data_IF_397714317421
#
_entry.id   IF_397714317421
#
_cell.length_a   1.000
_cell.length_b   1.000
_cell.length_c   1.000
_cell.angle_alpha   90.00
_cell.angle_beta   90.00
_cell.angle_gamma   90.00
#
_symmetry.space_group_name_H-M   'P 1'
#
loop_
_entity.id
_entity.type
_entity.pdbx_description
1 polymer ?
#
# COMPACT_ATOMS: atom_id res chain seq x y z
N UNK A 1 23.20 -15.55 3.93
CA UNK A 1 23.79 -14.26 3.95
C UNK A 1 23.39 -13.14 4.89
N UNK A 2 24.38 -12.97 5.30
CA UNK A 2 24.30 -11.57 7.04
C UNK A 2 23.00 -10.80 6.71
N UNK A 3 22.63 -10.36 8.03
CA UNK A 3 21.12 -9.41 8.05
C UNK A 3 21.13 -7.87 6.85
N UNK A 4 22.41 -7.41 7.04
CA UNK A 4 22.98 -6.30 6.65
C UNK A 4 23.34 -6.79 5.41
N UNK A 5 23.67 -7.24 4.49
CA UNK A 5 24.54 -7.93 3.82
C UNK A 5 22.84 -8.11 2.86
N UNK A 6 22.04 -9.03 3.60
CA UNK A 6 20.39 -8.77 2.54
C UNK A 6 19.89 -7.80 2.13
N UNK A 7 19.89 -7.02 3.30
CA UNK A 7 19.49 -5.55 2.46
C UNK A 7 20.08 -5.01 2.39
N UNK A 8 21.28 -5.06 2.30
CA UNK A 8 22.03 -4.13 1.04
C UNK A 8 21.90 -4.50 -0.68
N UNK A 9 21.86 -5.64 -0.46
CA UNK A 9 21.40 -6.65 -1.45
C UNK A 9 20.33 -6.17 -2.27
N UNK A 10 19.51 -5.99 -1.55
CA UNK A 10 17.84 -5.92 -1.97
C UNK A 10 17.30 -4.37 -2.01
N UNK A 11 18.72 -3.62 -1.54
CA UNK A 11 18.31 -1.86 -2.32
C UNK A 11 17.65 -1.78 -1.10
N UNK A 12 17.48 -2.29 0.14
CA UNK A 12 17.12 -1.59 1.10
C UNK A 12 17.46 -0.92 2.52
N UNK A 13 18.80 -0.33 1.97
CA UNK A 13 19.76 0.68 2.83
C UNK A 13 19.93 1.47 2.14
N UNK A 14 19.49 2.85 2.68
CA UNK A 14 20.04 4.54 2.00
C UNK A 14 20.75 4.74 2.75
N UNK A 15 20.51 5.13 3.66
CA UNK A 15 21.32 5.94 4.54
C UNK A 15 21.30 5.12 6.30
N UNK A 16 22.52 5.47 7.24
CA UNK A 16 23.01 5.05 8.49
C UNK A 16 23.19 6.20 8.71
N UNK A 17 23.13 6.11 10.63
CA UNK A 17 23.82 7.05 11.04
C UNK A 17 24.93 6.75 12.12
N UNK A 18 25.70 5.12 11.59
CA UNK A 18 26.99 5.40 12.19
C UNK A 18 27.23 3.85 11.34
N UNK A 19 28.01 4.24 10.90
CA UNK A 19 29.00 2.34 10.15
C UNK A 19 28.79 1.06 11.41
N UNK A 20 28.54 1.43 12.82
CA UNK A 20 28.85 0.31 13.80
C UNK A 20 27.60 -0.43 13.45
N UNK A 21 26.26 0.94 13.05
CA UNK A 21 25.51 -0.37 12.62
C UNK A 21 25.00 -1.48 12.06
N UNK A 22 25.85 -1.81 10.73
CA UNK A 22 25.93 -3.10 10.43
C UNK A 22 26.11 -4.54 11.06
N UNK A 23 27.66 -3.67 12.07
CA UNK A 23 28.01 -4.88 12.66
C UNK A 23 27.14 -5.07 13.59
N UNK A 24 25.91 -4.67 14.16
CA UNK A 24 24.80 -4.70 15.16
C UNK A 24 23.89 -5.17 14.76
N UNK A 25 23.36 -5.28 13.34
CA UNK A 25 22.44 -5.88 12.87
C UNK A 25 23.04 -7.15 12.39
N UNK A 26 24.09 -7.40 12.16
CA UNK A 26 24.72 -8.84 11.78
C UNK A 26 25.01 -9.48 13.21
N UNK A 27 25.41 -8.95 14.36
CA UNK A 27 26.03 -10.15 15.45
C UNK A 27 24.67 -9.65 16.22
N UNK A 28 24.07 -8.79 16.43
CA UNK A 28 23.60 -8.44 18.16
C UNK A 28 22.20 -8.30 17.37
N UNK A 29 21.07 -8.53 18.61
CA UNK A 29 19.75 -8.72 18.44
C UNK A 29 19.16 -7.13 19.03
N UNK A 30 18.56 -6.37 18.52
CA UNK A 30 18.21 -5.13 18.53
C UNK A 30 16.46 -4.91 18.85
N UNK A 31 16.19 -4.33 19.41
CA UNK A 31 14.99 -3.95 19.57
C UNK A 31 14.88 -2.54 18.56
N UNK A 32 13.88 -2.49 17.90
CA UNK A 32 13.84 -1.91 16.49
C UNK A 32 12.13 -0.96 16.51
N UNK A 33 12.26 0.40 16.43
CA UNK A 33 10.94 0.72 15.59
C UNK A 33 10.61 1.29 14.27
N UNK A 34 9.34 1.07 13.72
CA UNK A 34 9.18 1.84 12.50
C UNK A 34 7.69 2.39 13.36
N UNK A 35 7.79 3.62 12.54
CA UNK A 35 6.28 4.68 12.83
C UNK A 35 5.03 5.02 11.92
N UNK A 36 4.27 5.20 11.82
CA UNK A 36 3.19 5.38 10.98
C UNK A 36 2.13 6.27 11.62
N UNK A 37 1.85 7.65 10.84
CA UNK A 37 0.62 8.44 11.56
C UNK A 37 -0.47 7.56 11.09
N UNK A 38 -1.77 8.30 11.89
CA UNK A 38 -2.91 7.43 11.52
C UNK A 38 -3.83 8.28 10.81
N UNK A 39 -3.18 8.14 9.78
CA UNK A 39 -3.95 9.40 8.51
C UNK A 39 -5.08 8.50 8.05
N UNK A 40 -5.68 7.40 8.08
CA UNK A 40 -6.71 6.53 7.43
C UNK A 40 -6.81 4.94 8.50
N UNK A 41 -8.31 4.90 8.31
CA UNK A 41 -7.96 3.39 9.04
C UNK A 41 -7.97 2.45 8.47
N UNK A 42 -6.88 2.00 7.33
CA UNK A 42 -6.85 1.08 6.94
C UNK A 42 -5.10 1.53 6.40
N UNK A 43 -4.12 0.55 6.40
CA UNK A 43 -2.85 0.58 5.75
C UNK A 43 -3.27 0.66 4.28
N UNK A 44 -2.14 1.00 3.64
CA UNK A 44 -1.97 0.76 2.19
C UNK A 44 -1.00 0.40 1.57
N UNK A 45 -0.74 -0.09 0.67
CA UNK A 45 0.42 -1.02 -0.17
C UNK A 45 1.74 0.07 -0.13
N UNK A 46 1.95 1.34 0.15
CA UNK A 46 2.88 2.02 0.54
C UNK A 46 3.88 1.32 1.60
N UNK A 47 2.43 1.42 2.83
CA UNK A 47 3.12 1.10 4.56
C UNK A 47 3.53 -0.56 4.19
N UNK A 48 2.71 -1.20 3.57
CA UNK A 48 3.64 -2.85 3.52
C UNK A 48 5.06 -3.00 3.05
N UNK A 49 5.43 -1.82 2.03
CA UNK A 49 6.85 -1.99 1.69
C UNK A 49 7.50 -1.58 2.75
N UNK A 50 7.28 -0.57 3.52
CA UNK A 50 7.75 -0.28 5.01
C UNK A 50 7.62 -1.35 6.26
N UNK A 51 6.72 -1.91 6.48
CA UNK A 51 6.43 -3.16 7.17
C UNK A 51 7.09 -4.28 6.86
N UNK A 52 7.47 -4.83 5.54
CA UNK A 52 7.90 -5.82 5.06
C UNK A 52 9.73 -5.86 5.57
N UNK A 53 10.36 -4.44 5.66
CA UNK A 53 11.16 -4.53 6.22
C UNK A 53 11.68 -4.94 7.73
N UNK A 54 10.74 -4.02 8.11
CA UNK A 54 10.83 -4.77 9.42
C UNK A 54 10.47 -6.17 9.98
N UNK A 55 9.47 -6.88 9.20
CA UNK A 55 9.32 -8.30 9.24
C UNK A 55 10.29 -9.45 9.05
N UNK A 56 11.39 -8.69 8.30
CA UNK A 56 12.68 -9.15 7.56
C UNK A 56 13.39 -9.24 8.79
N UNK A 57 13.71 -7.51 9.39
CA UNK A 57 14.67 -7.50 10.40
C UNK A 57 14.12 -8.76 11.78
N UNK A 58 12.77 -8.98 11.79
CA UNK A 58 12.48 -9.78 12.95
C UNK A 58 12.75 -11.32 12.44
N UNK A 59 12.86 -11.62 11.25
CA UNK A 59 13.31 -12.85 10.85
C UNK A 59 14.61 -13.44 11.11
N UNK A 60 15.51 -12.05 10.74
CA UNK A 60 17.27 -11.91 11.68
C UNK A 60 17.22 -12.23 12.63
N UNK A 61 15.95 -12.04 13.46
CA UNK A 61 15.44 -12.01 15.58
C UNK A 61 15.71 -10.87 16.09
N UNK A 62 15.75 -9.93 15.10
CA UNK A 62 15.39 -8.18 16.01
C UNK A 62 14.38 -8.21 16.19
N UNK A 63 13.70 -7.77 17.18
CA UNK A 63 12.44 -6.76 18.00
C UNK A 63 11.80 -5.52 17.21
N UNK A 64 10.80 -6.07 16.41
CA UNK A 64 10.10 -4.54 15.92
C UNK A 64 9.21 -4.41 16.84
N UNK A 65 8.85 -2.96 16.84
CA UNK A 65 7.73 -2.01 17.48
C UNK A 65 7.23 -1.44 16.79
N UNK A 66 5.66 -1.54 16.33
CA UNK A 66 5.03 -0.75 15.90
C UNK A 66 4.53 0.51 16.46
N UNK A 67 5.03 1.92 16.27
CA UNK A 67 4.46 3.01 17.08
C UNK A 67 3.66 3.52 15.88
N UNK A 68 2.40 3.60 16.39
CA UNK A 68 1.01 4.42 15.92
C UNK A 68 1.25 5.99 16.69
N UNK A 69 0.97 6.89 15.37
CA UNK A 69 1.05 8.21 15.61
C UNK A 69 -0.39 8.78 16.59
N UNK A 70 -0.81 8.50 17.22
CA UNK A 70 -2.42 9.13 18.10
C UNK A 70 -2.14 10.62 18.36
N UNK A 71 -0.39 11.28 19.17
CA UNK A 71 -0.79 12.25 19.35
C UNK A 71 0.07 12.76 17.95
N UNK A 72 0.92 12.35 16.90
CA UNK A 72 1.94 13.23 15.97
C UNK A 72 0.78 13.75 15.27
N UNK A 73 -0.35 12.35 14.30
CA UNK A 73 -1.34 12.09 13.77
C UNK A 73 -2.20 13.30 13.99
N UNK A 74 -2.78 13.77 15.15
CA UNK A 74 -3.28 14.98 15.24
C UNK A 74 -2.50 16.52 15.08
N UNK A 75 -1.33 16.65 14.20
CA UNK A 75 -0.81 17.65 13.62
C UNK A 75 -0.38 17.11 12.81
N UNK A 76 0.67 16.49 12.38
CA UNK A 76 0.72 15.68 11.23
C UNK A 76 2.58 16.28 10.19
N UNK A 77 3.10 15.29 9.91
CA UNK A 77 4.45 15.40 9.43
C UNK A 77 4.02 16.71 8.32
N UNK A 78 5.06 17.36 8.22
CA UNK A 78 5.23 18.63 7.29
C UNK A 78 5.25 17.95 6.30
N UNK A 79 4.48 18.18 5.29
CA UNK A 79 4.73 17.88 3.60
C UNK A 79 5.56 19.04 3.01
N UNK A 80 6.08 18.37 1.91
CA UNK A 80 6.85 19.79 1.24
C UNK A 80 6.11 20.79 0.75
N UNK A 81 5.05 20.59 -0.33
CA UNK A 81 4.09 21.55 -0.46
C UNK A 81 3.12 22.08 0.05
N UNK A 82 2.82 21.77 1.29
CA UNK A 82 1.30 22.24 1.54
C UNK A 82 1.29 21.97 3.30
N UNK A 83 0.66 22.59 3.95
CA UNK A 83 0.30 22.24 5.40
C UNK A 83 -1.07 21.03 5.12
N UNK A 84 -0.89 20.06 6.24
CA UNK A 84 -1.65 18.95 6.59
C UNK A 84 -3.00 19.33 7.24
N UNK A 85 -3.90 18.91 6.26
CA UNK A 85 -5.75 19.10 6.93
C UNK A 85 -5.29 18.56 8.15
N UNK A 86 -5.92 19.07 9.57
CA UNK A 86 -5.89 18.03 10.31
C UNK A 86 -7.67 17.18 10.62
N UNK A 87 -7.26 16.17 11.30
CA UNK A 87 -7.96 14.76 11.32
C UNK A 87 -8.67 15.12 12.81
N UNK A 88 -9.75 15.00 13.63
CA UNK A 88 -10.55 15.05 14.64
C UNK A 88 -9.98 14.28 15.06
N UNK A 89 -10.02 13.97 16.80
CA UNK A 89 -9.51 13.33 17.81
C UNK A 89 -10.08 11.60 17.81
N UNK A 90 -11.37 11.75 17.60
CA UNK A 90 -12.56 10.71 16.94
C UNK A 90 -11.98 10.08 16.16
N UNK A 91 -11.69 10.59 14.78
CA UNK A 91 -11.24 9.77 13.45
C UNK A 91 -9.70 9.44 13.88
N UNK A 92 -8.95 9.74 14.70
CA UNK A 92 -7.62 9.48 14.99
C UNK A 92 -7.49 8.26 15.93
N UNK A 93 -8.73 8.38 16.95
CA UNK A 93 -8.66 6.98 17.49
C UNK A 93 -9.24 5.95 16.61
N UNK A 94 -10.29 6.46 16.21
CA UNK A 94 -11.14 5.01 15.02
C UNK A 94 -10.02 4.67 13.90
N UNK A 95 -8.62 5.56 13.76
CA UNK A 95 -7.86 5.07 12.47
C UNK A 95 -6.74 4.30 13.85
N UNK A 96 -6.32 4.59 14.64
CA UNK A 96 -5.06 3.72 15.37
C UNK A 96 -5.62 2.58 15.55
N UNK A 97 -7.16 1.91 16.31
CA UNK A 97 -7.44 0.90 16.22
C UNK A 97 -7.67 0.56 14.84
N UNK A 98 -7.79 0.74 14.00
CA UNK A 98 -7.50 -0.11 12.04
C UNK A 98 -6.17 -0.24 12.35
N UNK A 99 -5.42 0.38 12.30
CA UNK A 99 -3.82 0.22 12.03
C UNK A 99 -3.24 -0.69 13.00
N UNK A 100 -3.75 -0.54 14.73
CA UNK A 100 -3.07 -1.81 15.35
C UNK A 100 -3.73 -3.11 15.11
N UNK A 101 -5.02 -3.34 14.95
CA UNK A 101 -5.54 -4.74 14.42
C UNK A 101 -4.79 -4.80 13.00
N UNK A 102 -4.87 -4.16 11.88
CA UNK A 102 -3.72 -4.60 10.92
C UNK A 102 -2.14 -5.19 11.31
N UNK A 103 -1.45 -4.25 12.00
CA UNK A 103 -0.33 -4.42 12.48
C UNK A 103 -0.34 -5.76 12.90
N UNK A 104 -1.11 -6.07 13.78
CA UNK A 104 -0.59 -7.29 14.95
C UNK A 104 -1.48 -8.48 14.22
N UNK A 105 -2.20 -8.50 13.21
CA UNK A 105 -2.97 -9.36 12.61
C UNK A 105 -2.47 -9.99 11.19
N UNK A 106 -1.48 -8.85 10.70
CA UNK A 106 -1.02 -9.44 9.01
C UNK A 106 0.72 -9.50 9.49
N UNK A 107 1.04 -8.74 10.01
CA UNK A 107 2.82 -8.64 10.27
C UNK A 107 2.98 -9.04 11.65
N UNK A 108 2.34 -9.13 12.97
CA UNK A 108 2.43 -10.21 14.11
C UNK A 108 3.46 -8.81 14.95
N UNK A 109 3.27 -7.92 15.12
CA UNK A 109 4.29 -6.64 15.34
C UNK A 109 3.51 -6.13 16.70
N UNK A 110 4.06 -6.03 17.77
CA UNK A 110 3.75 -5.44 19.22
C UNK A 110 3.68 -3.77 18.68
N UNK A 111 2.81 -2.90 19.30
CA UNK A 111 1.79 -2.01 18.81
C UNK A 111 2.61 -1.12 19.88
N UNK A 112 2.54 0.31 19.74
CA UNK A 112 2.68 1.04 21.07
C UNK A 112 1.97 2.72 20.35
N UNK A 113 1.41 3.39 21.26
CA UNK A 113 0.68 4.37 21.12
C UNK A 113 1.26 5.78 21.50
N UNK A 114 1.77 6.64 20.63
CA UNK A 114 2.85 7.82 21.26
C UNK A 114 1.91 8.92 22.13
N UNK A 115 0.37 8.87 21.99
CA UNK A 115 -0.48 9.48 22.72
C UNK A 115 -0.47 8.94 24.22
N UNK A 116 -0.13 7.82 24.36
CA UNK A 116 0.09 7.28 25.98
C UNK A 116 0.84 8.09 26.92
N UNK A 117 1.88 8.67 26.43
CA UNK A 117 3.28 9.14 26.71
C UNK A 117 3.21 10.72 26.96
N UNK A 118 2.52 11.26 25.60
CA UNK A 118 2.51 12.92 25.65
C UNK A 118 1.72 13.19 25.92
N UNK A 119 0.38 12.46 26.31
CA UNK A 119 -1.28 13.61 26.78
C UNK A 119 -0.80 13.63 27.98
N UNK A 120 0.02 13.53 29.01
CA UNK A 120 0.33 13.87 30.15
C UNK A 120 1.33 15.35 30.08
N UNK A 121 2.69 15.40 29.11
CA UNK A 121 3.49 16.29 29.26
C UNK A 121 2.68 17.50 28.99
N UNK A 122 3.04 18.74 29.76
CA UNK A 122 2.73 20.01 30.04
C UNK A 122 3.57 20.64 29.08
N UNK A 123 3.07 21.85 28.06
CA UNK A 123 4.17 22.54 27.47
C UNK A 123 4.88 22.94 28.34
N UNK A 124 4.69 23.36 29.26
CA UNK A 124 6.35 23.79 29.99
C UNK A 124 7.23 22.77 30.18
N UNK A 125 6.55 21.51 30.33
CA UNK A 125 7.46 20.28 30.65
C UNK A 125 8.22 19.84 29.42
N UNK A 126 7.66 19.87 28.30
CA UNK A 126 7.90 19.58 26.87
C UNK A 126 8.70 20.62 26.73
N UNK A 127 8.56 21.94 26.75
CA UNK A 127 9.54 23.20 26.11
C UNK A 127 10.50 22.78 26.84
N UNK A 128 10.88 22.66 28.84
CA UNK A 128 12.01 22.80 29.61
C UNK A 128 12.70 21.55 29.64
N UNK A 129 11.63 20.43 29.43
CA UNK A 129 12.85 19.28 29.65
C UNK A 129 13.08 18.52 28.06
N UNK A 130 12.77 19.07 27.16
CA UNK A 130 13.22 18.47 25.50
C UNK A 130 13.80 19.39 24.69
N UNK A 131 12.73 20.82 25.08
CA UNK A 131 12.78 21.64 23.70
C UNK A 131 14.10 22.19 24.01
N UNK A 132 14.85 22.91 25.41
CA UNK A 132 15.64 23.01 25.70
C UNK A 132 16.91 22.31 25.01
N UNK A 133 17.21 21.67 24.26
CA UNK A 133 18.36 20.18 24.22
C UNK A 133 18.22 20.32 22.60
N UNK A 134 17.31 21.31 21.77
CA UNK A 134 17.64 20.95 20.54
C UNK A 134 17.68 22.63 19.79
N UNK A 135 18.47 22.89 19.36
CA UNK A 135 18.96 23.97 18.73
C UNK A 135 17.92 24.61 17.09
N UNK A 136 17.12 25.93 17.43
CA UNK A 136 16.17 26.50 16.49
C UNK A 136 16.74 26.22 14.96
N UNK A 137 18.78 26.83 14.96
CA UNK A 137 19.25 26.26 14.08
C UNK A 137 19.62 25.37 13.31
N UNK A 138 19.47 24.31 14.10
CA UNK A 138 19.48 22.85 13.76
C UNK A 138 18.59 22.41 13.02
N UNK A 139 16.97 22.72 13.80
CA UNK A 139 16.14 22.66 13.07
C UNK A 139 15.61 23.02 11.79
N UNK A 140 15.78 24.52 11.37
CA UNK A 140 16.17 25.01 10.19
C UNK A 140 16.80 24.55 8.97
N UNK A 141 18.29 24.33 9.21
CA UNK A 141 18.53 23.67 8.71
C UNK A 141 18.28 22.12 7.64
N UNK A 142 16.83 21.31 8.43
CA UNK A 142 16.42 20.16 8.12
C UNK A 142 15.96 20.66 6.61
N UNK A 143 16.17 19.72 5.15
CA UNK A 143 15.66 19.75 4.47
C UNK A 143 14.15 19.83 4.00
N UNK A 144 13.28 19.30 5.02
CA UNK A 144 12.09 19.59 5.13
C UNK A 144 11.43 21.20 5.63
N UNK A 145 12.23 21.79 6.47
CA UNK A 145 12.10 22.58 7.13
C UNK A 145 12.16 23.98 5.82
N UNK A 146 13.63 23.28 5.13
CA UNK A 146 14.49 24.76 4.47
C UNK A 146 13.75 24.88 3.12
N UNK A 147 12.52 23.76 2.28
CA UNK A 147 11.52 24.22 1.80
C UNK A 147 10.58 24.57 1.73
N UNK A 148 10.08 24.64 3.20
CA UNK A 148 8.93 24.91 3.57
C UNK A 148 8.92 26.52 4.26
N UNK A 149 10.03 27.01 4.43
CA UNK A 149 10.81 28.68 5.00
C UNK A 149 9.92 29.87 3.81
N UNK A 150 10.72 28.99 2.67
CA UNK A 150 9.71 30.67 2.07
C UNK A 150 8.07 30.28 1.46
N UNK A 151 7.54 29.14 1.86
CA UNK A 151 5.86 29.26 1.43
C UNK A 151 5.44 29.36 2.79
N UNK A 152 6.18 29.27 4.08
CA UNK A 152 5.54 29.43 5.28
C UNK A 152 5.36 27.93 5.82
N UNK A 153 5.68 27.86 7.04
CA UNK A 153 5.80 26.62 8.34
C UNK A 153 5.28 27.34 9.66
N UNK A 154 4.19 26.29 9.77
CA UNK A 154 3.82 26.88 10.89
C UNK A 154 4.48 26.05 12.41
N UNK A 155 4.26 26.90 13.55
CA UNK A 155 5.18 26.22 14.80
C UNK A 155 4.37 24.84 14.79
N UNK A 156 3.17 24.32 14.71
CA UNK A 156 2.37 23.12 14.84
C UNK A 156 3.86 21.94 14.08
N UNK A 157 3.80 22.69 12.60
CA UNK A 157 4.48 21.25 11.85
C UNK A 157 5.99 21.70 12.16
N UNK A 158 6.60 22.70 12.47
CA UNK A 158 8.27 22.66 12.86
C UNK A 158 8.20 21.91 14.25
N UNK A 159 7.02 22.06 15.09
CA UNK A 159 7.73 21.44 16.31
C UNK A 159 7.58 19.82 16.31
N UNK A 160 6.57 19.06 15.04
CA UNK A 160 6.54 17.83 14.53
C UNK A 160 8.09 17.10 15.39
N UNK A 161 8.82 17.42 14.63
CA UNK A 161 10.35 17.04 14.52
C UNK A 161 10.82 16.32 15.84
N UNK A 162 10.82 17.48 16.97
CA UNK A 162 10.85 17.58 18.01
C UNK A 162 10.09 15.95 19.15
N UNK A 163 8.52 16.57 19.10
CA UNK A 163 7.57 15.12 19.36
C UNK A 163 8.41 13.79 18.69
N UNK A 164 8.34 13.20 17.06
CA UNK A 164 8.71 12.04 16.82
C UNK A 164 10.31 12.16 17.80
N UNK A 165 11.69 13.08 17.58
CA UNK A 165 12.36 12.93 18.71
C UNK A 165 12.06 12.40 19.86
N UNK A 166 11.08 13.01 20.87
CA UNK A 166 10.53 12.18 22.26
C UNK A 166 10.09 10.92 22.05
N UNK A 167 9.66 10.76 20.87
CA UNK A 167 8.81 9.49 20.91
C UNK A 167 9.94 8.30 20.80
N UNK A 168 11.24 8.85 20.25
CA UNK A 168 12.45 7.85 20.14
C UNK A 168 13.20 7.43 21.45
N UNK A 169 13.80 8.72 22.31
CA UNK A 169 14.03 8.63 23.97
C UNK A 169 13.02 7.60 24.21
N UNK A 170 11.78 7.82 24.43
CA UNK A 170 10.79 7.40 25.56
C UNK A 170 10.77 5.92 25.18
N UNK A 171 10.66 5.95 23.84
CA UNK A 171 10.79 4.20 23.43
C UNK A 171 12.06 3.35 23.34
N UNK A 172 13.09 3.86 23.82
CA UNK A 172 14.40 3.53 24.33
C UNK A 172 13.90 3.20 25.85
N UNK A 173 14.01 3.88 26.77
CA UNK A 173 13.57 3.73 28.08
C UNK A 173 12.29 3.38 28.19
N UNK A 174 11.36 3.10 27.47
CA UNK A 174 10.37 2.01 28.10
C UNK A 174 10.40 0.88 27.79
N UNK A 175 11.13 0.17 26.65
CA UNK A 175 11.28 -0.83 25.70
C UNK A 175 12.46 -1.10 25.31
N UNK A 176 13.67 -0.42 25.57
CA UNK A 176 14.94 -0.75 25.26
C UNK A 176 15.14 -0.84 23.64
N UNK A 177 14.42 -0.03 23.03
CA UNK A 177 14.50 0.40 21.66
C UNK A 177 15.59 1.70 21.23
N UNK A 178 16.81 1.01 20.44
CA UNK A 178 17.98 1.30 20.14
C UNK A 178 18.15 1.30 18.62
N UNK A 179 17.28 1.48 17.62
CA UNK A 179 17.28 1.57 16.36
C UNK A 179 16.09 1.97 16.00
N UNK A 180 15.78 3.63 14.73
CA UNK A 180 14.51 3.80 14.41
C UNK A 180 14.89 3.33 12.83
N UNK A 181 13.95 2.64 12.20
CA UNK A 181 13.76 2.07 10.63
C UNK A 181 12.45 3.02 10.31
N UNK A 182 12.92 3.85 8.91
CA UNK A 182 12.16 4.24 8.63
C UNK A 182 11.93 4.97 6.95
N UNK A 183 11.45 5.38 5.88
CA UNK A 183 11.66 5.75 4.49
C UNK A 183 12.89 6.81 4.56
N UNK A 184 12.88 6.95 3.22
CA UNK A 184 14.30 8.30 3.61
C UNK A 184 14.22 9.85 3.93
N UNK A 185 12.35 9.79 3.70
CA UNK A 185 11.78 11.18 3.91
C UNK A 185 11.93 11.76 5.41
N UNK A 186 12.06 10.23 6.15
CA UNK A 186 12.30 10.65 7.66
C UNK A 186 13.44 10.89 8.24
N UNK A 187 14.41 11.04 7.40
CA UNK A 187 15.91 11.09 8.13
C UNK A 187 16.12 12.14 8.78
N UNK A 188 15.42 13.09 8.67
CA UNK A 188 15.34 14.75 9.33
C UNK A 188 14.75 14.55 10.98
N UNK A 189 13.92 13.68 10.88
CA UNK A 189 13.01 13.20 12.40
C UNK A 189 14.09 12.42 12.90
N UNK A 190 14.61 10.88 12.10
CA UNK A 190 15.17 9.94 13.10
C UNK A 190 16.54 10.71 13.39
N UNK A 191 17.41 11.28 12.58
CA UNK A 191 18.85 12.46 13.23
C UNK A 191 18.44 13.30 14.38
N UNK A 192 17.02 13.86 14.53
CA UNK A 192 16.56 14.96 16.18
C UNK A 192 16.58 13.61 16.86
N UNK A 193 16.18 12.62 16.53
CA UNK A 193 15.32 11.71 18.06
C UNK A 193 16.96 11.12 18.90
N UNK A 194 17.80 10.82 17.40
CA UNK A 194 19.63 10.82 17.42
C UNK A 194 20.19 11.73 18.80
N UNK A 195 20.10 12.84 18.02
CA UNK A 195 20.35 13.89 18.84
C UNK A 195 20.15 14.62 20.38
N UNK A 196 18.94 14.60 19.86
CA UNK A 196 17.81 14.48 21.25
C UNK A 196 18.56 13.76 22.80
N UNK A 197 18.23 12.47 22.15
CA UNK A 197 19.40 11.32 23.35
C UNK A 197 20.68 11.45 23.78
N UNK A 198 21.05 11.97 22.69
CA UNK A 198 22.96 12.36 22.97
C UNK A 198 23.03 13.54 23.84
N UNK A 199 21.76 14.09 23.62
CA UNK A 199 22.27 15.93 24.51
C UNK A 199 21.46 15.40 26.06
N UNK A 200 20.94 14.83 26.09
CA UNK A 200 19.80 14.15 27.49
C UNK A 200 20.85 13.26 28.31
N UNK A 201 22.05 13.02 27.54
CA UNK A 201 23.10 12.25 28.19
C UNK A 201 22.47 10.61 27.92
N UNK A 202 21.56 10.51 27.28
CA UNK A 202 20.94 8.89 26.94
C UNK A 202 21.69 8.07 26.33
N UNK A 203 21.42 6.77 26.07
CA UNK A 203 22.27 6.03 25.53
C UNK A 203 22.85 6.12 23.71
N UNK A 204 23.32 5.67 23.05
CA UNK A 204 23.65 5.80 21.73
C UNK A 204 22.32 5.15 20.94
N UNK A 205 21.67 5.76 20.14
CA UNK A 205 20.85 5.30 19.55
C UNK A 205 21.07 5.06 17.75
N UNK A 206 21.07 4.67 17.11
CA UNK A 206 20.82 4.17 15.51
C UNK A 206 19.53 4.65 14.62
N UNK A 207 19.85 5.28 13.66
CA UNK A 207 18.75 5.61 12.62
C UNK A 207 19.21 4.47 11.46
N UNK A 208 17.96 4.10 10.79
CA UNK A 208 18.53 3.14 9.22
C UNK A 208 17.22 3.88 8.55
N UNK A 209 17.45 4.26 7.27
CA UNK A 209 16.39 4.63 5.92
C UNK A 209 16.49 3.36 4.90
N UNK A 210 15.53 3.92 4.42
CA UNK A 210 15.07 2.91 3.41
C UNK A 210 14.80 3.90 2.21
N UNK A 211 15.44 3.45 0.93
CA UNK A 211 14.57 4.44 -0.41
C UNK A 211 13.12 3.95 -0.35
N UNK A 212 12.25 5.03 -0.94
CA UNK A 212 10.69 5.21 -0.89
C UNK A 212 10.97 3.70 -2.98
N UNK A 213 9.99 3.14 -2.46
CA UNK A 213 9.21 2.19 -3.66
C UNK A 213 9.23 3.29 -4.77
N UNK A 214 9.54 3.65 -6.03
CA UNK A 214 8.78 4.11 -7.22
C UNK A 214 8.58 2.94 -8.17
N UNK A 215 7.37 4.19 -9.08
CA UNK A 215 7.53 3.29 -10.58
C UNK A 215 7.87 3.81 -11.29
N UNK A 216 8.43 3.33 -12.37
CA UNK A 216 8.95 4.01 -13.54
C UNK A 216 9.03 4.97 -13.95
N UNK A 217 7.94 5.33 -13.31
CA UNK A 217 7.72 7.52 -13.88
C UNK A 217 8.53 8.32 -12.25
N UNK A 218 8.94 7.22 -11.63
CA UNK A 218 8.69 8.14 -10.16
C UNK A 218 7.66 8.32 -9.01
N UNK A 219 6.87 7.77 -9.57
CA UNK A 219 5.77 8.01 -8.70
C UNK A 219 5.81 7.36 -7.23
N UNK A 220 5.14 7.30 -6.36
CA UNK A 220 5.48 5.90 -5.29
C UNK A 220 4.53 5.00 -5.59
N UNK A 221 5.01 3.82 -5.29
CA UNK A 221 4.15 2.51 -4.91
C UNK A 221 2.99 2.34 -4.32
N UNK A 222 1.66 2.17 -5.37
CA UNK A 222 0.41 1.90 -4.48
C UNK A 222 0.02 3.48 -4.51
N UNK A 223 0.39 4.21 -5.18
CA UNK A 223 -0.40 5.87 -5.48
C UNK A 223 -0.84 5.18 -6.94
N UNK A 224 -2.26 4.90 -7.22
CA UNK A 224 -2.95 5.03 -8.89
C UNK A 224 -3.54 6.88 -8.55
N UNK A 225 -4.14 6.84 -9.50
CA UNK A 225 -5.06 8.15 -9.86
C UNK A 225 -6.57 7.86 -9.31
N UNK A 226 -5.65 8.69 -8.13
CA UNK A 226 -6.95 9.36 -7.12
C UNK A 226 -7.54 7.96 -5.85
N UNK A 227 -6.77 7.10 -6.10
CA UNK A 227 -7.11 6.06 -4.66
C UNK A 227 -5.93 5.59 -4.37
N UNK A 228 -5.90 4.88 -2.94
CA UNK A 228 -4.72 3.88 -2.41
C UNK A 228 -5.22 2.67 -2.51
N UNK A 229 -4.33 1.76 -2.94
CA UNK A 229 -4.44 0.79 -2.89
C UNK A 229 -4.38 0.07 -1.27
N UNK A 230 -5.49 -0.30 -0.18
CA UNK A 230 -5.55 -0.97 0.93
C UNK A 230 -5.09 -1.88 0.87
N UNK A 231 -4.74 -2.43 2.32
CA UNK A 231 -4.19 -3.90 2.33
C UNK A 231 -5.87 -4.40 3.76
N UNK A 232 -6.57 -3.42 3.32
CA UNK A 232 -7.72 -4.64 3.92
C UNK A 232 -8.80 -4.68 2.47
N UNK A 233 -9.00 -5.93 2.15
CA UNK A 233 -9.27 -6.68 1.19
C UNK A 233 -10.98 -6.46 0.72
N UNK A 234 -11.74 -5.99 2.03
CA UNK A 234 -12.99 -4.98 1.58
C UNK A 234 -12.85 -3.27 1.31
N UNK A 235 -11.32 -2.85 1.12
CA UNK A 235 -11.24 -1.69 0.31
C UNK A 235 -10.67 -1.76 -0.93
N UNK A 236 -10.00 -2.56 -0.87
CA UNK A 236 -9.21 -3.31 -2.20
C UNK A 236 -8.95 -4.45 -2.41
N UNK A 237 -10.02 -5.26 -3.34
CA UNK A 237 -10.26 -6.58 -3.41
C UNK A 237 -9.00 -7.35 -3.47
N UNK A 238 -8.75 -8.49 -3.57
CA UNK A 238 -7.55 -9.41 -3.85
C UNK A 238 -7.08 -9.24 -5.55
N UNK A 239 -8.29 -9.03 -6.33
CA UNK A 239 -8.12 -9.00 -7.71
C UNK A 239 -7.76 -8.08 -8.12
N UNK A 240 -8.08 -6.98 -7.98
CA UNK A 240 -8.05 -5.50 -7.83
C UNK A 240 -6.27 -5.16 -7.59
N UNK A 241 -5.90 -5.73 -6.35
CA UNK A 241 -4.12 -5.40 -6.00
C UNK A 241 -3.44 -6.50 -7.53
N UNK A 242 -4.36 -8.02 -7.48
CA UNK A 242 -3.66 -8.64 -8.29
C UNK A 242 -3.35 -8.03 -10.12
N UNK A 243 -4.31 -7.21 -10.48
CA UNK A 243 -4.46 -6.87 -11.08
C UNK A 243 -3.18 -5.27 -11.05
N UNK A 244 -3.08 -5.04 -10.38
CA UNK A 244 -2.16 -3.58 -10.11
C UNK A 244 -0.52 -4.11 -10.09
N UNK A 245 -0.36 -5.33 -10.07
CA UNK A 245 0.88 -6.05 -9.28
C UNK A 245 1.05 -6.36 -10.80
N UNK A 246 0.11 -7.63 -11.52
CA UNK A 246 0.98 -8.14 -12.67
C UNK A 246 0.82 -7.08 -13.96
N UNK A 247 0.44 -5.82 -14.19
CA UNK A 247 0.95 -4.42 -14.76
C UNK A 247 2.12 -3.67 -13.97
N UNK A 248 2.69 -4.59 -13.12
CA UNK A 248 4.06 -3.84 -12.96
C UNK A 248 5.07 -3.77 -14.19
N UNK A 249 5.23 -2.76 -14.57
CA UNK A 249 6.00 -2.39 -15.88
C UNK A 249 7.57 -3.37 -15.60
N UNK A 250 8.39 -3.63 -16.48
CA UNK A 250 9.40 -4.48 -16.71
C UNK A 250 10.76 -3.91 -15.99
N UNK A 251 10.72 -2.77 -16.04
CA UNK A 251 11.68 -1.88 -15.94
C UNK A 251 12.48 -1.90 -13.93
N UNK A 252 10.76 -2.47 -13.62
CA UNK A 252 10.63 -2.00 -12.41
C UNK A 252 10.50 -3.69 -11.25
N UNK A 253 10.15 -4.43 -11.70
CA UNK A 253 9.56 -5.54 -11.40
C UNK A 253 10.35 -6.45 -10.56
N UNK A 254 11.47 -6.70 -11.42
CA UNK A 254 13.12 -7.31 -10.45
C UNK A 254 13.15 -6.37 -9.33
N UNK A 255 13.39 -5.01 -9.08
CA UNK A 255 13.69 -4.33 -7.69
C UNK A 255 12.38 -4.99 -7.02
N UNK A 256 11.46 -4.90 -7.08
CA UNK A 256 9.77 -5.07 -6.57
C UNK A 256 10.00 -6.48 -5.85
N UNK A 257 10.46 -7.43 -6.47
CA UNK A 257 10.73 -8.61 -6.21
C UNK A 257 11.72 -8.35 -5.22
N UNK A 258 12.63 -8.26 -5.36
CA UNK A 258 14.33 -7.98 -3.85
C UNK A 258 13.39 -7.18 -2.75
N UNK A 259 12.23 -6.06 -2.88
CA UNK A 259 12.36 -4.97 -1.96
C UNK A 259 10.74 -5.52 -1.06
N UNK A 260 10.10 -6.38 -2.06
CA UNK A 260 8.40 -6.38 -1.70
C UNK A 260 8.35 -8.14 -1.36
N UNK A 261 9.38 -8.91 -1.36
CA UNK A 261 9.37 -10.32 -1.69
C UNK A 261 10.04 -10.76 -0.05
N UNK A 262 10.19 -12.34 0.19
CA UNK A 262 10.80 -13.04 0.98
C UNK A 262 11.26 -14.09 -0.07
N UNK A 263 11.28 -14.14 -1.07
CA UNK A 263 12.22 -14.68 -2.23
C UNK A 263 13.58 -15.04 -2.10
N UNK A 264 14.18 -15.94 -1.97
CA UNK A 264 15.98 -15.96 -1.71
C UNK A 264 16.49 -15.05 -3.02
N UNK A 265 17.36 -14.99 -2.85
CA UNK A 265 18.59 -14.30 -3.91
C UNK A 265 18.67 -15.29 -5.28
N UNK A 266 18.47 -16.40 -5.10
CA UNK A 266 19.09 -17.18 -6.46
C UNK A 266 18.10 -17.71 -7.14
N UNK A 267 16.20 -17.93 -5.75
CA UNK A 267 15.47 -17.70 -6.70
C UNK A 267 14.74 -16.15 -7.68
N UNK A 268 15.15 -15.04 -7.34
CA UNK A 268 14.91 -13.75 -7.94
C UNK A 268 15.55 -13.69 -9.22
N UNK A 269 17.16 -14.23 -9.17
CA UNK A 269 18.22 -13.99 -10.33
C UNK A 269 17.56 -15.22 -11.23
N UNK A 270 16.89 -16.64 -10.91
CA UNK A 270 16.53 -17.87 -11.91
C UNK A 270 15.48 -16.94 -12.59
N UNK A 271 14.36 -16.14 -11.75
CA UNK A 271 12.87 -15.28 -12.09
C UNK A 271 13.33 -14.20 -13.37
N UNK A 272 14.74 -13.68 -13.02
CA UNK A 272 15.16 -12.63 -14.22
C UNK A 272 15.43 -12.87 -15.02
N UNK A 273 16.75 -14.40 -15.21
CA UNK A 273 16.57 -15.03 -16.31
C UNK A 273 15.36 -15.16 -17.30
N UNK A 274 14.93 -15.84 -16.44
CA UNK A 274 13.13 -16.24 -17.51
C UNK A 274 12.73 -15.02 -18.09
N UNK A 275 12.58 -14.09 -17.20
CA UNK A 275 11.77 -13.09 -17.65
C UNK A 275 12.43 -12.31 -18.73
N UNK A 276 13.60 -12.30 -18.95
CA UNK A 276 14.58 -11.59 -19.83
C UNK A 276 14.54 -12.59 -21.28
N UNK A 277 14.13 -13.86 -21.55
CA UNK A 277 13.87 -14.80 -22.37
C UNK A 277 12.41 -15.10 -22.74
N UNK A 278 11.70 -15.16 -22.15
CA UNK A 278 10.29 -14.65 -22.34
C UNK A 278 9.75 -13.61 -21.36
N UNK A 279 9.89 -12.45 -22.32
CA UNK A 279 8.80 -11.31 -21.38
C UNK A 279 7.72 -10.92 -21.14
N UNK A 280 6.97 -11.74 -22.64
CA UNK A 280 5.58 -12.02 -22.63
C UNK A 280 4.74 -12.75 -21.69
N UNK A 281 5.36 -14.39 -21.22
CA UNK A 281 5.08 -14.82 -20.10
C UNK A 281 4.82 -13.87 -18.53
N UNK A 282 5.15 -12.85 -18.30
CA UNK A 282 4.91 -12.13 -17.02
C UNK A 282 5.65 -12.92 -16.24
N UNK A 283 6.53 -13.77 -15.87
CA UNK A 283 6.77 -14.83 -14.93
C UNK A 283 6.97 -13.71 -13.76
N UNK A 284 7.82 -12.63 -13.73
CA UNK A 284 8.11 -11.49 -12.33
C UNK A 284 6.83 -11.29 -12.18
N UNK A 285 6.07 -10.78 -12.99
CA UNK A 285 4.92 -9.92 -12.32
C UNK A 285 4.14 -11.20 -11.62
N UNK A 286 3.59 -12.42 -12.24
CA UNK A 286 3.14 -13.54 -11.52
C UNK A 286 3.55 -13.81 -10.31
N UNK A 287 5.45 -13.67 -10.34
CA UNK A 287 5.65 -14.20 -8.98
C UNK A 287 5.60 -12.72 -8.09
N UNK A 288 5.84 -11.95 -8.41
CA UNK A 288 5.26 -10.58 -7.43
C UNK A 288 3.94 -10.62 -7.04
N UNK A 289 3.03 -10.61 -7.67
CA UNK A 289 1.18 -10.71 -7.30
C UNK A 289 1.38 -12.25 -6.47
N UNK A 290 1.67 -13.53 -6.94
CA UNK A 290 1.87 -14.55 -5.82
C UNK A 290 2.36 -14.29 -4.45
N UNK A 291 3.23 -13.34 -4.22
CA UNK A 291 3.90 -13.13 -3.01
C UNK A 291 3.61 -12.61 -2.23
N UNK A 292 2.86 -11.67 -2.70
CA UNK A 292 2.48 -10.10 -1.85
C UNK A 292 1.26 -10.65 -1.77
N UNK A 293 0.44 -11.19 -2.38
CA UNK A 293 -1.13 -11.05 -2.20
C UNK A 293 -1.21 -12.73 -1.10
N UNK A 294 -0.37 -13.27 -1.36
CA UNK A 294 -0.47 -14.59 -0.67
C UNK A 294 -0.21 -14.36 0.97
N UNK A 295 1.05 -12.94 1.16
CA UNK A 295 1.56 -12.96 2.46
C UNK A 295 0.34 -12.05 2.90
N UNK A 296 -0.53 -11.37 2.06
CA UNK A 296 -1.31 -10.29 2.73
C UNK A 296 -2.87 -11.02 2.86
N UNK A 297 -3.37 -11.39 1.98
CA UNK A 297 -4.71 -12.16 2.02
C UNK A 297 -4.94 -14.06 2.15
N UNK A 298 -3.70 -14.99 1.51
CA UNK A 298 -3.76 -16.30 1.83
C UNK A 298 -3.97 -16.52 0.23
N UNK A 299 -3.28 -17.62 0.33
CA UNK A 299 -3.14 -17.92 -0.97
C UNK A 299 -4.00 -18.63 -2.25
N UNK A 300 -5.27 -18.44 -1.21
CA UNK A 300 -6.78 -19.00 -1.77
C UNK A 300 -7.27 -18.06 -2.31
N UNK A 301 -7.10 -16.34 -1.94
CA UNK A 301 -7.18 -15.78 -2.50
C UNK A 301 -6.12 -14.98 -3.52
N UNK A 302 -4.73 -15.49 -3.64
CA UNK A 302 -4.12 -15.21 -4.73
C UNK A 302 -4.55 -16.16 -5.97
N UNK A 303 -4.94 -17.49 -5.93
CA UNK A 303 -5.70 -18.85 -6.50
C UNK A 303 -7.10 -17.74 -6.95
N UNK A 304 -7.86 -17.34 -6.43
CA UNK A 304 -9.02 -16.85 -6.67
C UNK A 304 -8.73 -15.65 -7.39
N UNK A 305 -8.01 -14.37 -7.51
CA UNK A 305 -7.44 -13.44 -8.38
C UNK A 305 -7.19 -13.99 -9.89
N UNK A 306 -6.12 -14.80 -9.64
CA UNK A 306 -6.00 -15.66 -10.42
C UNK A 306 -6.36 -16.12 -12.05
N UNK A 307 -7.44 -16.98 -11.01
CA UNK A 307 -8.70 -17.43 -11.63
C UNK A 307 -9.51 -16.42 -12.59
N UNK A 308 -10.21 -15.27 -12.00
CA UNK A 308 -10.87 -14.58 -12.19
C UNK A 308 -10.05 -13.84 -13.66
N UNK A 309 -8.93 -13.35 -13.42
CA UNK A 309 -7.71 -13.03 -14.26
C UNK A 309 -7.82 -13.54 -15.92
N UNK A 310 -7.81 -15.09 -15.37
CA UNK A 310 -7.43 -15.75 -16.46
C UNK A 310 -8.59 -15.95 -17.15
N UNK A 311 -9.83 -16.30 -16.54
CA UNK A 311 -11.53 -16.15 -17.02
C UNK A 311 -11.66 -15.08 -17.65
N UNK A 312 -11.57 -13.89 -17.02
CA UNK A 312 -12.40 -12.79 -17.83
C UNK A 312 -11.13 -12.81 -19.30
N UNK A 313 -10.24 -13.07 -19.59
CA UNK A 313 -9.18 -12.86 -20.65
C UNK A 313 -9.22 -13.99 -21.53
N UNK A 314 -9.48 -14.91 -21.30
CA UNK A 314 -10.00 -15.93 -22.41
C UNK A 314 -11.60 -16.03 -22.43
N UNK A 315 -12.63 -14.98 -21.94
CA UNK A 315 -13.78 -15.10 -22.11
C UNK A 315 -14.72 -15.87 -21.76
N UNK A 316 -14.03 -16.90 -20.65
CA UNK A 316 -14.81 -18.22 -19.86
C UNK A 316 -15.61 -17.93 -18.78
N UNK A 317 -16.80 -16.20 -19.00
CA UNK A 317 -17.38 -15.98 -17.75
C UNK A 317 -18.20 -16.11 -17.31
N UNK A 318 -18.94 -17.33 -18.01
CA UNK A 318 -19.82 -18.86 -17.12
C UNK A 318 -19.00 -19.49 -16.02
N UNK A 319 -17.52 -19.36 -15.74
CA UNK A 319 -17.12 -20.33 -14.34
C UNK A 319 -16.61 -19.51 -13.15
N UNK A 320 -17.50 -18.06 -13.73
CA UNK A 320 -17.15 -17.08 -12.40
C UNK A 320 -18.13 -17.43 -11.86
N UNK A 321 -18.15 -17.72 -10.38
CA UNK A 321 -19.35 -17.29 -9.59
C UNK A 321 -19.13 -15.58 -9.39
N UNK A 322 -20.64 -15.67 -8.66
CA UNK A 322 -21.42 -14.10 -8.60
C UNK A 322 -20.30 -13.38 -8.05
N UNK A 323 -19.88 -13.60 -6.61
CA UNK A 323 -18.81 -12.46 -6.13
C UNK A 323 -17.26 -12.63 -7.02
N UNK A 324 -17.03 -13.64 -7.47
CA UNK A 324 -15.70 -13.36 -8.79
C UNK A 324 -16.39 -12.41 -9.58
N UNK A 325 -17.79 -12.30 -10.16
CA UNK A 325 -18.01 -11.19 -11.26
C UNK A 325 -17.90 -9.80 -10.45
N UNK A 326 -18.25 -9.81 -9.54
CA UNK A 326 -18.44 -8.59 -8.23
C UNK A 326 -17.24 -7.55 -8.76
N UNK A 327 -16.40 -8.76 -7.94
CA UNK A 327 -14.50 -8.59 -7.91
C UNK A 327 -14.26 -8.14 -8.88
N UNK A 328 -14.29 -8.80 -10.40
CA UNK A 328 -13.83 -8.84 -11.35
C UNK A 328 -14.37 -7.23 -11.98
N UNK A 329 -15.44 -7.01 -11.94
CA UNK A 329 -16.05 -5.52 -12.92
C UNK A 329 -16.29 -4.95 -11.67
N UNK A 330 -15.78 -4.47 -10.48
CA UNK A 330 -16.33 -3.87 -9.64
C UNK A 330 -16.53 -2.12 -10.46
N UNK A 331 -15.66 -1.90 -11.11
CA UNK A 331 -15.19 -0.31 -11.57
C UNK A 331 -15.61 -0.64 -13.26
N UNK A 332 -16.87 -1.25 -13.51
CA UNK A 332 -17.63 -1.72 -14.92
C UNK A 332 -18.64 -0.86 -14.58
N UNK A 333 -18.99 -0.09 -15.84
CA UNK A 333 -20.55 0.72 -16.06
C UNK A 333 -21.86 -0.60 -15.61
N UNK A 334 -22.31 0.05 -14.79
CA UNK A 334 -23.67 -1.00 -14.41
C UNK A 334 -24.68 -0.43 -14.56
N UNK A 335 -25.92 -1.57 -14.91
CA UNK A 335 -27.50 -0.86 -14.94
C UNK A 335 -28.22 -1.72 -14.33
N UNK A 336 -29.45 -1.36 -14.15
CA UNK A 336 -30.43 -2.42 -13.71
C UNK A 336 -31.12 -2.76 -14.55
N UNK A 337 -31.54 -4.43 -15.16
CA UNK A 337 -32.88 -4.99 -16.09
C UNK A 337 -33.52 -5.21 -14.76
N UNK A 338 -35.10 -4.35 -14.96
CA UNK A 338 -36.46 -4.62 -14.33
C UNK A 338 -37.26 -5.55 -15.19
N UNK A 339 -37.50 -5.57 -16.37
CA UNK A 339 -37.99 -6.52 -17.09
C UNK A 339 -37.54 -6.94 -18.63
N UNK A 340 -38.12 -8.22 -19.05
CA UNK A 340 -37.44 -8.31 -20.20
C UNK A 340 -37.55 -7.79 -20.98
N UNK A 341 -36.50 -7.61 -22.21
CA UNK A 341 -35.98 -6.78 -23.08
C UNK A 341 -35.49 -6.82 -24.13
N UNK A 342 -35.53 -6.74 -25.34
CA UNK A 342 -34.42 -6.81 -26.55
C UNK A 342 -33.08 -6.65 -26.45
N UNK A 343 -32.05 -7.94 -26.86
CA UNK A 343 -30.57 -6.82 -26.62
C UNK A 343 -30.38 -5.73 -27.46
N UNK A 344 -31.18 -5.76 -28.24
CA UNK A 344 -31.07 -3.58 -29.18
C UNK A 344 -31.79 -3.13 -27.96
N UNK A 345 -32.50 -3.18 -27.53
CA UNK A 345 -33.01 -2.18 -26.57
C UNK A 345 -32.72 -2.48 -25.16
N UNK A 346 -31.70 -2.93 -24.94
CA UNK A 346 -30.87 -3.06 -23.63
C UNK A 346 -29.06 -2.57 -23.98
N UNK A 347 -28.89 -2.20 -25.38
CA UNK A 347 -27.86 -1.94 -25.35
C UNK A 347 -28.12 -0.52 -26.02
N UNK A 348 -29.42 -0.11 -26.47
CA UNK A 348 -29.66 1.69 -26.82
C UNK A 348 -29.52 1.80 -25.39
N UNK A 349 -30.99 1.68 -24.24
CA UNK A 349 -31.03 2.28 -23.45
C UNK A 349 -30.10 2.46 -22.23
N UNK A 350 -29.22 1.55 -22.48
CA UNK A 350 -27.58 1.62 -21.11
C UNK A 350 -26.58 2.43 -21.93
N UNK A 351 -26.88 3.26 -23.39
CA UNK A 351 -25.49 3.82 -24.03
C UNK A 351 -24.60 2.59 -24.77
N UNK A 352 -24.95 1.49 -24.34
CA UNK A 352 -23.62 0.75 -25.13
C UNK A 352 -23.73 0.95 -26.72
N UNK A 353 -24.80 1.02 -27.06
CA UNK A 353 -25.22 1.87 -28.57
C UNK A 353 -25.87 2.77 -28.84
N UNK A 354 -25.65 3.73 -29.35
CA UNK A 354 -26.12 5.10 -29.87
C UNK A 354 -26.85 5.07 -30.42
N UNK A 355 -27.52 4.22 -31.04
CA UNK A 355 -29.18 3.76 -31.58
C UNK A 355 -29.09 2.19 -32.32
N UNK A 356 -30.64 2.14 -32.24
CA UNK A 356 -31.04 0.59 -32.39
C UNK A 356 -30.06 0.44 -34.20
N UNK A 357 -29.93 1.21 -35.17
CA UNK A 357 -28.55 0.49 -36.37
C UNK A 357 -27.69 0.41 -35.89
N UNK A 358 -26.65 0.68 -34.51
CA UNK A 358 -25.34 0.54 -34.24
C UNK A 358 -25.39 -1.06 -33.51
N UNK A 359 -26.46 -0.56 -32.99
CA UNK A 359 -26.70 -2.40 -32.13
C UNK A 359 -27.07 -3.28 -32.75
N UNK A 360 -27.65 -2.95 -33.89
CA UNK A 360 -27.34 -4.28 -35.22
C UNK A 360 -26.14 -4.98 -35.72
N UNK A 361 -25.73 -3.29 -36.07
CA UNK A 361 -24.18 -3.55 -36.85
C UNK A 361 -23.70 -4.10 -35.95
N UNK A 362 -23.55 -3.95 -34.44
CA UNK A 362 -22.81 -4.94 -33.49
C UNK A 362 -23.17 -5.97 -33.02
N UNK A 363 -24.54 -6.52 -32.94
CA UNK A 363 -25.08 -7.74 -33.35
C UNK A 363 -24.68 -9.08 -33.99
N UNK A 364 -24.89 -8.32 -35.27
CA UNK A 364 -24.41 -8.92 -36.87
C UNK A 364 -23.30 -8.82 -36.99
N UNK A 365 -22.20 -8.34 -36.65
CA UNK A 365 -20.48 -8.60 -36.63
C UNK A 365 -19.87 -9.50 -35.40
N UNK A 366 -20.76 -9.71 -34.76
CA UNK A 366 -20.40 -11.17 -33.93
C UNK A 366 -19.32 -9.81 -32.74
N UNK A 367 -19.66 -8.82 -32.70
CA UNK A 367 -18.93 -8.00 -31.16
C UNK A 367 -19.53 -7.65 -30.03
N UNK A 368 -20.87 -8.06 -30.17
CA UNK A 368 -21.10 -8.65 -28.77
C UNK A 368 -21.77 -10.10 -28.37
N UNK A 369 -20.86 -9.82 -26.80
CA UNK A 369 -21.05 -11.30 -26.00
C UNK A 369 -22.08 -10.86 -24.98
N UNK A 370 -22.65 -11.83 -24.78
CA UNK A 370 -23.67 -12.04 -23.48
C UNK A 370 -22.71 -13.55 -22.55
N UNK A 371 -22.38 -12.86 -21.12
CA UNK A 371 -21.44 -14.22 -20.22
C UNK A 371 -20.48 -14.87 -21.08
N UNK A 372 -19.24 -14.22 -21.85
CA UNK A 372 -18.76 -14.78 -22.49
C UNK A 372 -18.93 -15.11 -24.02
N UNK A 373 -20.37 -15.33 -24.45
CA UNK A 373 -21.05 -16.11 -25.55
C UNK A 373 -21.20 -15.00 -26.52
N UNK A 374 -20.44 -15.23 -27.59
CA UNK A 374 -20.63 -14.01 -28.62
C UNK A 374 -22.42 -14.62 -29.20
N UNK A 375 -22.84 -13.27 -29.74
CA UNK A 375 -24.41 -13.03 -29.70
C UNK A 375 -24.52 -12.55 -31.21
N UNK A 376 -25.46 -13.35 -31.83
CA UNK A 376 -25.70 -12.79 -33.32
C UNK A 376 -27.08 -12.96 -33.65
N UNK A 377 -27.92 -13.02 -32.72
CA UNK A 377 -29.40 -12.92 -32.85
C UNK A 377 -29.96 -11.32 -32.38
N UNK A 378 -30.54 -10.52 -33.33
CA UNK A 378 -30.86 -9.43 -33.46
C UNK A 378 -32.64 -9.46 -32.43
N UNK A 379 -32.98 -10.44 -32.28
CA UNK A 379 -34.35 -10.55 -31.95
C UNK A 379 -34.06 -11.02 -30.63
N UNK A 380 -33.61 -11.15 -30.12
CA UNK A 380 -32.63 -12.02 -28.75
C UNK A 380 -33.30 -11.36 -27.67
N UNK A 381 -34.22 -11.77 -26.94
CA UNK A 381 -34.33 -11.25 -25.28
C UNK A 381 -33.74 -11.21 -24.56
N UNK A 382 -33.45 -10.86 -23.53
CA UNK A 382 -32.64 -10.78 -22.18
C UNK A 382 -33.55 -10.99 -20.76
N UNK A 383 -33.45 -11.58 -20.20
CA UNK A 383 -34.46 -12.21 -19.38
C UNK A 383 -33.11 -12.76 -18.28
N UNK A 384 -33.99 -13.10 -16.68
CA UNK A 384 -33.22 -13.74 -15.74
C UNK A 384 -32.49 -15.01 -16.08
N UNK A 385 -32.86 -16.09 -17.19
CA UNK A 385 -32.49 -17.24 -17.60
C UNK A 385 -30.84 -16.40 -17.81
N UNK A 386 -30.48 -15.24 -17.99
CA UNK A 386 -29.22 -15.36 -18.01
C UNK A 386 -28.22 -14.81 -16.95
N UNK A 387 -28.93 -14.54 -15.87
CA UNK A 387 -28.45 -13.81 -14.52
C UNK A 387 -27.69 -14.77 -14.08
N UNK A 388 -26.33 -14.82 -14.17
CA UNK A 388 -25.23 -15.75 -13.28
C UNK A 388 -25.67 -15.50 -11.83
N UNK A 389 -25.70 -16.46 -11.12
CA UNK A 389 -26.41 -16.33 -9.32
C UNK A 389 -27.49 -15.86 -9.04
N UNK A 390 -28.26 -15.72 -10.32
CA UNK A 390 -29.41 -15.12 -10.16
C UNK A 390 -29.77 -14.03 -10.22
N UNK A 391 -29.05 -13.26 -10.01
CA UNK A 391 -28.77 -11.68 -10.27
C UNK A 391 -27.64 -10.65 -11.38
N UNK A 392 -26.83 -11.09 -11.93
CA UNK A 392 -26.17 -10.42 -12.92
C UNK A 392 -26.04 -10.59 -13.71
N UNK A 393 -25.89 -9.84 -15.51
CA UNK A 393 -25.26 -10.69 -16.63
C UNK A 393 -24.36 -9.68 -17.29
N UNK A 394 -23.12 -10.49 -17.85
CA UNK A 394 -22.46 -9.47 -17.87
C UNK A 394 -21.91 -9.33 -19.80
N UNK A 395 -21.90 -8.27 -20.15
CA UNK A 395 -22.08 -7.73 -21.38
C UNK A 395 -20.62 -7.00 -21.60
N UNK A 396 -20.41 -7.60 -23.12
CA UNK A 396 -19.17 -7.36 -23.32
C UNK A 396 -19.00 -6.60 -24.88
N UNK A 397 -18.75 -5.70 -24.98
CA UNK A 397 -18.94 -4.74 -26.69
C UNK A 397 -16.94 -4.77 -27.24
N UNK A 398 -16.92 -6.11 -28.46
CA UNK A 398 -15.77 -5.83 -28.58
C UNK A 398 -14.57 -6.45 -28.34
N UNK A 399 -13.23 -5.97 -28.23
CA UNK A 399 -11.81 -6.67 -26.83
C UNK A 399 -12.28 -6.71 -25.29
N UNK A 400 -12.62 -5.11 -25.41
CA UNK A 400 -12.37 -4.59 -24.00
C UNK A 400 -12.97 -4.24 -23.34
N UNK A 401 -14.62 -3.96 -23.99
CA UNK A 401 -15.33 -2.84 -22.96
C UNK A 401 -16.20 -4.27 -22.38
N UNK A 402 -16.72 -3.82 -21.09
CA UNK A 402 -17.79 -4.66 -20.29
C UNK A 402 -18.78 -3.77 -19.77
N UNK A 403 -19.67 -4.36 -19.25
CA UNK A 403 -21.10 -3.58 -19.01
C UNK A 403 -21.77 -4.54 -18.19
N UNK A 404 -21.58 -4.43 -16.78
CA UNK A 404 -22.84 -4.98 -16.06
C UNK A 404 -24.43 -4.93 -15.74
N UNK A 405 -24.73 -5.91 -15.91
CA UNK A 405 -26.72 -5.83 -15.97
C UNK A 405 -27.05 -6.12 -14.68
N UNK A 406 -27.81 -5.77 -13.98
CA UNK A 406 -28.27 -6.05 -12.58
C UNK A 406 -29.57 -6.54 -12.42
N UNK A 407 -30.10 -7.75 -12.54
CA UNK A 407 -31.58 -7.87 -12.40
C UNK A 407 -32.07 -8.03 -10.71
N UNK A 408 -33.48 -6.98 -11.09
CA UNK A 408 -33.85 -6.56 -9.83
C UNK A 408 -35.19 -7.29 -9.90
#
# INVERSE_FOLDING_TARGET
>A
MKCFEDLKWRGLVKDISSPELEDKLNNEKLTFYIGTDPTADSMHIGHFSSFLIATRLAKYGHKPILLVGGATGLIGDPKPSQERKMITREEVNKNVAGLTKQAHDIFGFDVVNNYDWTKDISVIDFLRDYGKYINVNYMLDKDIIKRRLESGITFCEFAYTLLQGLDFVTLNKNYGVTLQVAGSDQWGNITTGIELSRKMEGPELFGMTMPLVLDANGVKFGKTEGNALWLDKNKTSSYELFQYLINTDDACVIDYLKKLTFLSKEKIESIEEKQKEHPEDRIAQYSLAREVITFLHGEEEYNKALKISKDLFSGDIKDLTLDEIKDGFKDVPSFDITENMTLIDLLVNNNIASSKREAREFISAGSISINGEKETEETKTIDSSYAIGGEVVVIRRGKKKYYLGIFK
#
